data_IF_487955058760
#
_entry.id   IF_487955058760
#
_cell.length_a   1.000
_cell.length_b   1.000
_cell.length_c   1.000
_cell.angle_alpha   90.00
_cell.angle_beta   90.00
_cell.angle_gamma   90.00
#
_symmetry.space_group_name_H-M   'P 1'
#
loop_
_entity.id
_entity.type
_entity.pdbx_description
1 polymer ?
#
# COMPACT_ATOMS: atom_id res chain seq x y z
N UNK A 1 35.62 -33.49 5.78
CA UNK A 1 34.44 -32.81 6.96
C UNK A 1 33.33 -32.49 5.83
N UNK A 2 32.05 -32.61 6.27
CA UNK A 2 30.99 -32.09 5.03
C UNK A 2 30.67 -31.07 6.06
N UNK A 3 30.14 -29.96 5.07
CA UNK A 3 29.55 -28.62 5.81
C UNK A 3 28.19 -28.96 5.85
N UNK A 4 27.61 -28.17 6.67
CA UNK A 4 25.89 -27.88 6.43
C UNK A 4 25.53 -27.28 5.67
N UNK A 5 26.43 -26.41 4.67
CA UNK A 5 25.75 -26.03 3.27
C UNK A 5 25.76 -26.83 2.61
N UNK A 6 26.84 -28.06 2.48
CA UNK A 6 26.97 -28.85 1.67
C UNK A 6 25.26 -29.62 1.53
N UNK A 7 25.04 -29.99 3.14
CA UNK A 7 24.24 -31.18 2.67
C UNK A 7 22.84 -30.45 2.98
N UNK A 8 22.63 -29.13 3.06
CA UNK A 8 21.47 -28.65 2.81
C UNK A 8 20.80 -28.22 1.46
N UNK A 9 21.93 -28.67 0.61
CA UNK A 9 21.49 -28.52 -1.30
C UNK A 9 21.06 -29.99 -1.47
N UNK A 10 20.93 -30.93 -0.38
CA UNK A 10 20.26 -31.97 -0.73
C UNK A 10 18.46 -32.34 -1.00
N UNK A 11 18.19 -31.26 -0.43
CA UNK A 11 16.66 -31.06 -0.38
C UNK A 11 16.43 -30.03 -0.75
N UNK A 12 15.42 -29.69 -1.74
CA UNK A 12 14.78 -28.70 -1.59
C UNK A 12 13.02 -28.03 -0.58
N UNK A 13 13.92 -27.38 0.32
CA UNK A 13 12.52 -26.57 1.15
C UNK A 13 11.77 -25.74 0.25
N UNK A 14 10.04 -26.06 0.91
CA UNK A 14 9.45 -25.38 -0.04
C UNK A 14 9.19 -24.30 0.83
N UNK A 15 9.24 -23.16 0.44
CA UNK A 15 8.84 -21.93 0.83
C UNK A 15 7.36 -21.10 0.50
N UNK A 16 6.82 -20.51 1.66
CA UNK A 16 5.37 -19.70 1.21
C UNK A 16 5.15 -19.28 2.17
N UNK A 17 3.62 -18.24 2.14
CA UNK A 17 3.44 -17.23 3.18
C UNK A 17 4.02 -16.14 2.85
N UNK A 18 5.03 -15.47 1.82
CA UNK A 18 5.09 -14.23 1.37
C UNK A 18 4.12 -13.50 1.30
N UNK A 19 4.18 -12.00 1.19
CA UNK A 19 3.81 -11.17 0.67
C UNK A 19 4.25 -10.66 -0.56
N UNK A 20 3.79 -10.82 -1.34
CA UNK A 20 4.57 -10.25 -2.48
C UNK A 20 3.90 -11.17 -3.75
N UNK A 21 4.89 -10.64 -5.36
CA UNK A 21 6.16 -9.52 -5.20
C UNK A 21 5.75 -8.26 -5.41
N UNK A 22 7.01 -7.49 -5.06
CA UNK A 22 6.71 -6.02 -5.14
C UNK A 22 6.33 -5.58 -6.95
N UNK A 23 5.20 -5.19 -7.03
CA UNK A 23 5.21 -4.92 -8.32
C UNK A 23 5.13 -3.34 -9.11
N UNK A 24 4.79 -2.82 -8.00
CA UNK A 24 5.31 -1.46 -8.11
C UNK A 24 6.19 -0.33 -7.06
N UNK A 25 6.93 0.54 -6.88
CA UNK A 25 7.80 1.02 -5.98
C UNK A 25 7.89 2.38 -6.12
N UNK A 26 8.04 3.37 -4.81
CA UNK A 26 8.38 4.92 -5.07
C UNK A 26 7.93 5.28 -6.11
N UNK A 27 6.55 5.20 -6.30
CA UNK A 27 5.65 6.37 -7.58
C UNK A 27 5.10 7.70 -6.73
N UNK A 28 4.52 8.12 -7.95
CA UNK A 28 4.00 9.41 -8.02
C UNK A 28 2.89 9.02 -8.45
N UNK A 29 2.01 10.52 -8.36
CA UNK A 29 0.14 10.34 -8.85
C UNK A 29 0.17 10.97 -9.89
N UNK A 30 1.20 11.04 -11.52
CA UNK A 30 1.01 11.90 -12.20
C UNK A 30 -0.42 11.62 -13.63
N UNK A 31 -0.93 12.55 -13.45
CA UNK A 31 -2.15 12.80 -13.72
C UNK A 31 -3.33 12.60 -12.69
N UNK A 32 -3.17 12.42 -11.54
CA UNK A 32 -3.80 12.21 -10.64
C UNK A 32 -3.77 13.38 -9.52
N UNK A 33 -3.04 14.23 -9.98
CA UNK A 33 -3.05 15.16 -8.80
C UNK A 33 -4.06 16.41 -9.42
N UNK A 34 -4.56 16.91 -8.60
CA UNK A 34 -5.50 18.18 -8.39
C UNK A 34 -5.55 19.22 -8.14
N UNK A 35 -6.13 20.63 -7.86
CA UNK A 35 -6.16 21.58 -7.42
C UNK A 35 -5.71 21.71 -6.19
N UNK A 36 -6.22 20.76 -5.42
CA UNK A 36 -5.59 20.58 -4.02
C UNK A 36 -4.79 19.69 -3.38
N UNK A 37 -4.54 18.80 -4.11
CA UNK A 37 -3.10 18.41 -3.90
C UNK A 37 -2.20 17.97 -4.81
N UNK A 38 -0.87 18.56 -4.61
CA UNK A 38 -0.03 18.97 -6.20
C UNK A 38 1.53 17.97 -5.70
N UNK A 39 1.42 17.29 -4.52
CA UNK A 39 2.64 16.24 -4.33
C UNK A 39 2.53 15.15 -3.53
N UNK A 40 2.76 14.08 -3.76
CA UNK A 40 2.49 12.46 -3.02
C UNK A 40 3.89 11.84 -3.46
N UNK A 41 3.86 10.83 -2.71
CA UNK A 41 4.65 9.42 -3.36
C UNK A 41 4.48 8.05 -2.65
N UNK A 42 3.97 7.15 -2.63
CA UNK A 42 3.83 5.92 -2.10
C UNK A 42 4.72 5.18 -2.41
N UNK A 43 5.13 4.12 -1.53
CA UNK A 43 6.23 3.20 -0.77
C UNK A 43 6.45 2.48 -1.83
N UNK A 44 5.65 1.51 -2.08
CA UNK A 44 4.83 0.54 -2.96
C UNK A 44 3.69 -0.78 -2.90
N UNK A 45 3.82 -1.31 -4.22
CA UNK A 45 2.51 -2.45 -4.18
C UNK A 45 3.38 -3.52 -4.13
N UNK A 46 2.01 -4.44 -4.06
CA UNK A 46 2.16 -5.68 -3.96
C UNK A 46 0.70 -5.93 -4.44
N UNK A 47 0.43 -7.12 -5.23
CA UNK A 47 -0.28 -7.30 -6.34
C UNK A 47 -1.77 -7.23 -5.73
N UNK A 48 -1.99 -7.15 -4.37
CA UNK A 48 -3.39 -6.93 -3.66
C UNK A 48 -3.31 -6.24 -2.67
N UNK A 49 -2.26 -5.57 -2.45
CA UNK A 49 -1.58 -4.07 -1.30
C UNK A 49 -0.96 -3.23 -1.67
N UNK A 50 -1.24 -2.03 -1.26
CA UNK A 50 -0.70 -0.55 -0.83
C UNK A 50 -0.23 -0.65 0.41
N UNK A 51 1.47 -0.83 0.42
CA UNK A 51 1.91 -0.47 1.56
C UNK A 51 2.62 0.54 1.77
N UNK A 52 2.68 1.49 2.66
CA UNK A 52 3.26 2.94 3.41
C UNK A 52 3.89 2.05 4.70
N UNK A 53 5.20 2.44 4.67
CA UNK A 53 6.14 2.20 5.96
C UNK A 53 5.96 3.60 7.01
N UNK A 54 5.88 3.07 8.21
CA UNK A 54 6.26 4.16 9.15
C UNK A 54 6.56 3.58 10.29
N UNK A 55 7.63 4.63 10.62
CA UNK A 55 9.28 4.44 10.99
C UNK A 55 8.62 5.11 12.26
N UNK A 56 7.61 5.55 12.60
CA UNK A 56 7.15 6.28 13.88
C UNK A 56 7.69 5.15 15.48
N UNK A 57 7.55 5.39 16.88
CA UNK A 57 7.20 4.60 17.82
C UNK A 57 5.77 4.64 18.07
N UNK A 58 5.39 5.75 17.41
CA UNK A 58 3.94 6.01 17.96
C UNK A 58 2.94 5.00 17.11
N UNK A 59 1.48 4.70 17.34
CA UNK A 59 0.36 3.76 16.29
C UNK A 59 0.41 4.44 15.37
N UNK A 60 0.27 4.28 14.44
CA UNK A 60 -0.65 4.49 12.96
C UNK A 60 -2.05 5.44 13.51
N UNK A 61 -1.89 7.09 13.06
CA UNK A 61 -3.14 7.80 13.77
C UNK A 61 -4.25 7.76 12.45
N UNK A 62 -4.83 8.21 12.57
CA UNK A 62 -6.25 8.91 11.48
C UNK A 62 -5.71 9.19 10.41
N UNK A 63 -4.77 9.92 10.37
CA UNK A 63 -3.92 10.80 9.08
C UNK A 63 -3.15 9.91 8.93
N UNK A 64 -2.23 8.78 9.24
CA UNK A 64 -1.61 7.89 8.57
C UNK A 64 -2.45 6.51 7.68
N UNK A 65 -3.66 6.96 8.30
CA UNK A 65 -5.06 5.78 7.45
C UNK A 65 -5.58 6.47 6.46
N UNK A 66 -5.76 7.54 6.53
CA UNK A 66 -6.06 8.45 5.71
C UNK A 66 -5.64 8.70 4.60
N UNK A 67 -4.20 9.14 4.87
CA UNK A 67 -3.10 9.58 3.70
C UNK A 67 -3.12 7.92 3.02
N UNK A 68 -2.83 7.03 3.33
CA UNK A 68 -2.78 5.90 2.33
C UNK A 68 -3.98 5.05 1.60
N UNK A 69 -4.92 5.57 2.49
CA UNK A 69 -6.95 5.76 1.69
C UNK A 69 -6.60 6.84 0.37
N UNK A 70 -6.55 7.91 0.72
CA UNK A 70 -5.43 8.93 -0.36
C UNK A 70 -4.93 8.53 -1.72
N UNK A 71 -3.55 7.94 -1.47
CA UNK A 71 -2.88 7.33 -2.18
C UNK A 71 -3.60 6.38 -3.01
N UNK A 72 -3.92 5.20 -1.98
CA UNK A 72 -5.02 4.39 -2.84
C UNK A 72 -5.80 5.02 -4.19
N UNK A 73 -6.46 5.90 -3.87
CA UNK A 73 -7.48 6.66 -4.58
C UNK A 73 -7.01 7.45 -5.82
N UNK A 74 -6.15 8.45 -5.17
CA UNK A 74 -5.26 8.64 -6.11
C UNK A 74 -4.18 8.22 -7.56
N UNK A 75 -3.87 6.97 -6.88
CA UNK A 75 -3.60 5.58 -7.42
C UNK A 75 -4.16 5.36 -8.74
N UNK A 76 -5.40 5.03 -8.85
CA UNK A 76 -6.57 4.37 -9.83
C UNK A 76 -6.72 5.65 -10.63
N UNK A 77 -6.77 6.73 -10.23
CA UNK A 77 -6.64 7.78 -11.14
C UNK A 77 -5.45 8.53 -11.84
N UNK A 78 -4.65 7.85 -11.33
CA UNK A 78 -3.12 8.21 -12.03
C UNK A 78 -2.66 7.92 -13.53
N UNK A 79 -1.44 7.49 -13.84
CA UNK A 79 -1.01 6.74 -15.08
C UNK A 79 -0.64 5.26 -14.02
N UNK A 80 -0.75 5.48 -13.44
CA UNK A 80 -0.59 3.94 -12.65
C UNK A 80 -1.50 3.54 -11.93
N UNK A 81 -2.83 3.74 -12.54
CA UNK A 81 -4.18 2.92 -12.36
C UNK A 81 -3.76 1.28 -12.89
N UNK A 82 -3.81 0.82 -13.53
CA UNK A 82 -3.64 -0.54 -14.03
C UNK A 82 -2.71 -1.12 -12.81
N UNK A 83 -1.65 -0.79 -11.87
CA UNK A 83 -1.46 -1.26 -10.94
C UNK A 83 -2.19 -1.02 -9.66
N UNK A 84 -3.72 -0.71 -9.69
CA UNK A 84 -4.53 -0.27 -8.40
C UNK A 84 -5.31 -1.02 -8.69
N UNK A 85 -5.95 -1.22 -9.80
CA UNK A 85 -7.06 -1.83 -9.93
C UNK A 85 -7.03 -3.63 -8.94
N UNK A 86 -5.96 -4.04 -8.73
CA UNK A 86 -6.00 -5.42 -8.18
C UNK A 86 -6.09 -5.14 -6.88
N UNK A 87 -5.78 -3.96 -6.13
CA UNK A 87 -5.42 -3.81 -4.64
C UNK A 87 -6.85 -3.67 -3.92
N UNK A 88 -6.60 -4.50 -3.05
CA UNK A 88 -8.23 -5.39 -1.95
C UNK A 88 -7.65 -4.96 -0.84
N UNK A 89 -6.45 -4.24 -0.25
CA UNK A 89 -6.42 -3.68 1.03
C UNK A 89 -4.95 -2.71 1.06
N UNK A 90 -5.27 -1.54 2.00
CA UNK A 90 -4.42 -0.63 2.58
C UNK A 90 -3.93 -1.17 3.49
N UNK A 91 -2.10 -1.49 3.64
CA UNK A 91 -1.06 -2.11 4.62
C UNK A 91 -0.59 -0.63 5.34
N UNK A 92 -0.07 -0.66 6.36
CA UNK A 92 0.46 0.16 7.05
C UNK A 92 1.83 -0.81 8.15
N UNK A 93 3.02 -0.94 7.23
CA UNK A 93 4.12 -2.20 7.96
C UNK A 93 4.96 -0.96 8.79
N UNK A 94 5.16 -0.94 10.17
CA UNK A 94 5.89 -0.12 11.05
C UNK A 94 7.19 -1.55 11.67
N UNK A 95 8.31 -1.19 11.37
CA UNK A 95 9.38 -2.30 11.90
C UNK A 95 9.46 -1.99 13.44
N UNK A 96 9.36 -0.25 13.38
CA UNK A 96 9.29 -0.20 15.13
C UNK A 96 9.17 -0.47 16.38
N UNK A 97 7.79 -1.07 15.87
CA UNK A 97 6.39 -1.34 16.43
C UNK A 97 6.68 -2.88 16.19
N UNK A 98 6.97 -3.60 14.83
CA UNK A 98 7.28 -4.78 14.76
C UNK A 98 5.57 -5.19 14.49
N UNK A 99 4.75 -4.47 13.76
CA UNK A 99 3.71 -4.35 13.83
C UNK A 99 3.04 -3.96 11.87
N UNK A 100 2.18 -4.97 11.57
CA UNK A 100 1.39 -4.86 10.29
C UNK A 100 -0.18 -4.44 10.88
N UNK A 101 -0.80 -3.50 10.19
CA UNK A 101 -2.02 -3.24 9.81
C UNK A 101 -2.45 -3.06 8.78
N UNK A 102 -3.93 -3.71 8.56
CA UNK A 102 -4.64 -4.20 7.41
C UNK A 102 -5.60 -3.42 7.22
N UNK A 103 -6.04 -3.43 6.35
CA UNK A 103 -7.46 -3.04 6.49
C UNK A 103 -8.00 -3.56 4.81
N UNK A 104 -9.73 -3.88 4.53
CA UNK A 104 -9.59 -3.99 3.30
C UNK A 104 -10.22 -3.34 3.28
N UNK A 105 -10.36 -2.81 1.62
CA UNK A 105 -10.89 -1.71 0.81
C UNK A 105 -12.51 -1.75 0.90
N UNK A 106 -12.83 -2.91 0.97
CA UNK A 106 -14.51 -3.21 1.23
C UNK A 106 -14.68 -3.43 2.62
N UNK A 107 -14.20 -2.63 3.36
CA UNK A 107 -14.20 -2.14 5.04
C UNK A 107 -14.84 -0.91 5.04
N UNK A 108 -14.38 -0.24 3.58
CA UNK A 108 -14.15 1.01 4.57
C UNK A 108 -15.51 1.77 3.73
N UNK A 109 -16.26 2.44 4.63
CA UNK A 109 -17.47 2.90 4.16
C UNK A 109 -17.64 3.84 2.99
N UNK A 110 -18.57 3.29 1.91
CA UNK A 110 -18.33 4.38 0.80
C UNK A 110 -18.32 5.88 0.95
N UNK A 111 -19.44 6.12 2.33
CA UNK A 111 -19.82 7.92 2.62
C UNK A 111 -18.06 8.39 2.96
N UNK A 112 -16.89 7.83 3.11
CA UNK A 112 -16.03 7.93 3.57
C UNK A 112 -15.07 8.17 2.44
N UNK A 113 -15.16 7.34 1.69
CA UNK A 113 -14.81 7.50 0.02
C UNK A 113 -14.96 8.47 -0.65
N UNK A 114 -16.58 8.64 -0.42
CA UNK A 114 -16.97 9.76 -0.85
C UNK A 114 -16.23 11.35 -0.76
N UNK A 115 -16.25 11.04 0.58
CA UNK A 115 -15.99 12.63 1.00
C UNK A 115 -14.30 12.74 0.84
N UNK A 116 -13.48 11.93 0.82
CA UNK A 116 -12.07 12.01 0.70
C UNK A 116 -11.99 12.82 -0.93
N UNK A 117 -12.17 11.33 -2.06
CA UNK A 117 -12.99 12.01 -3.43
C UNK A 117 -13.05 13.66 -3.28
N UNK A 118 -14.19 13.55 -2.89
CA UNK A 118 -14.92 14.91 -3.06
C UNK A 118 -14.35 16.25 -2.81
N UNK A 119 -14.11 15.96 -1.01
CA UNK A 119 -13.34 17.17 -0.12
C UNK A 119 -11.92 17.05 0.31
N UNK A 120 -11.81 16.01 -0.30
CA UNK A 120 -9.93 16.12 0.08
C UNK A 120 -9.54 16.04 -0.87
N UNK A 121 -9.45 15.34 -1.76
CA UNK A 121 -8.69 15.11 -3.27
C UNK A 121 -8.96 16.42 -4.32
N UNK A 122 -10.39 16.23 -4.50
CA UNK A 122 -11.42 16.77 -5.25
C UNK A 122 -11.81 16.57 -6.74
N UNK A 123 -12.05 15.17 -6.67
CA UNK A 123 -13.22 14.59 -7.22
C UNK A 123 -14.30 14.18 -7.80
N UNK A 124 -14.85 13.72 -8.77
CA UNK A 124 -16.33 13.42 -8.95
C UNK A 124 -16.18 12.05 -8.09
N UNK A 125 -17.26 11.72 -7.47
CA UNK A 125 -17.56 9.89 -6.82
C UNK A 125 -18.58 9.85 -7.84
N UNK A 126 -18.55 8.90 -8.69
CA UNK A 126 -19.54 8.22 -9.42
C UNK A 126 -19.36 6.95 -9.21
#
# INVERSE_FOLDING_TARGET
MVSVTKRIKMIKQPYGGYIGPIVLKGFTFENGYTDYIHSGDGDFLTETTLWDFKVSIHHPSKDHTLQILIYYLMGIHSDNSIYFESIQNLGIYNPRLQKIYLISIAEIPETILKDVCESVIGYNFH
#
